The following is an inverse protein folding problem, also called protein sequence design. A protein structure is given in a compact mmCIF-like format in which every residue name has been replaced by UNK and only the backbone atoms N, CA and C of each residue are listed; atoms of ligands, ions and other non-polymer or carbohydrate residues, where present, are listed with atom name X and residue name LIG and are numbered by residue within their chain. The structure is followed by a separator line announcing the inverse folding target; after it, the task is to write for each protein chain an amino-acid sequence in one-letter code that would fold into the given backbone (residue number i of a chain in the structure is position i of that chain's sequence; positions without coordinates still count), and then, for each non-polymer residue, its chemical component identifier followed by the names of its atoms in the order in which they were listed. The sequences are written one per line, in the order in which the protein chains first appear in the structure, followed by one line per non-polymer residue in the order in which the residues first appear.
data_IF_195452124379
#
_entry.id   IF_195452124379
#
_cell.length_a   1.000
_cell.length_b   1.000
_cell.length_c   1.000
_cell.angle_alpha   90.00
_cell.angle_beta   90.00
_cell.angle_gamma   90.00
#
_symmetry.space_group_name_H-M   'P 1'
#
loop_
_entity.id
_entity.type
_entity.pdbx_description
1 polymer ?
2 water ?
#
# COMPACT_ATOMS: atom_id res chain seq x y z
N UNK A 1 -1.04 5.54 14.60
CA UNK A 1 -1.44 6.06 13.26
C UNK A 1 -0.21 6.29 12.39
N UNK A 2 0.84 6.85 12.97
CA UNK A 2 2.07 7.10 12.23
C UNK A 2 2.76 5.79 11.88
N UNK A 3 2.65 4.79 12.75
CA UNK A 3 3.26 3.49 12.49
C UNK A 3 2.48 2.76 11.40
N UNK A 4 1.15 2.83 11.48
CA UNK A 4 0.27 2.18 10.51
C UNK A 4 0.43 2.81 9.13
N UNK A 5 0.59 4.13 9.09
CA UNK A 5 0.77 4.85 7.83
C UNK A 5 2.12 4.52 7.22
N UNK A 6 3.09 4.21 8.08
CA UNK A 6 4.43 3.84 7.62
C UNK A 6 4.32 2.46 7.01
N UNK A 7 3.53 1.60 7.66
CA UNK A 7 3.31 0.25 7.19
C UNK A 7 2.58 0.26 5.84
N UNK A 8 1.53 1.08 5.72
CA UNK A 8 0.79 1.17 4.46
C UNK A 8 1.72 1.74 3.39
N UNK A 9 2.47 2.77 3.76
CA UNK A 9 3.42 3.41 2.86
C UNK A 9 4.45 2.40 2.36
N UNK A 10 4.85 1.47 3.22
CA UNK A 10 5.83 0.46 2.83
C UNK A 10 5.29 -0.49 1.76
N UNK A 11 4.04 -0.92 1.92
CA UNK A 11 3.44 -1.84 0.96
C UNK A 11 3.21 -1.16 -0.38
N UNK A 12 2.72 0.07 -0.33
CA UNK A 12 2.48 0.84 -1.54
C UNK A 12 3.80 1.07 -2.30
N UNK A 13 4.77 1.66 -1.61
CA UNK A 13 6.08 1.96 -2.21
C UNK A 13 6.73 0.72 -2.82
N UNK A 14 6.65 -0.40 -2.13
CA UNK A 14 7.26 -1.63 -2.63
C UNK A 14 6.54 -2.19 -3.86
N UNK A 15 5.22 -2.05 -3.90
CA UNK A 15 4.46 -2.53 -5.04
C UNK A 15 4.82 -1.69 -6.27
N UNK A 16 4.83 -0.38 -6.10
CA UNK A 16 5.17 0.51 -7.21
C UNK A 16 6.57 0.24 -7.74
N UNK A 17 7.52 0.01 -6.84
CA UNK A 17 8.90 -0.25 -7.25
C UNK A 17 9.00 -1.44 -8.18
N UNK A 18 8.44 -2.56 -7.76
CA UNK A 18 8.46 -3.76 -8.58
C UNK A 18 7.79 -3.48 -9.93
N UNK A 19 6.66 -2.79 -9.90
CA UNK A 19 5.93 -2.49 -11.13
C UNK A 19 6.70 -1.48 -11.99
N UNK A 20 7.29 -0.48 -11.36
CA UNK A 20 8.07 0.53 -12.07
C UNK A 20 9.16 -0.16 -12.88
N UNK A 21 9.90 -1.05 -12.22
CA UNK A 21 10.99 -1.78 -12.88
C UNK A 21 10.51 -2.57 -14.09
N UNK A 22 9.34 -3.19 -13.99
CA UNK A 22 8.81 -3.97 -15.10
C UNK A 22 8.15 -3.11 -16.19
N UNK A 23 7.74 -1.89 -15.84
CA UNK A 23 7.11 -0.99 -16.80
C UNK A 23 7.72 0.40 -16.68
N UNK A 24 8.99 0.53 -17.11
CA UNK A 24 9.83 1.74 -17.10
C UNK A 24 9.30 2.98 -17.79
N UNK A 25 8.64 2.81 -18.93
CA UNK A 25 8.12 3.94 -19.68
C UNK A 25 6.69 4.28 -19.31
N UNK A 26 6.20 3.67 -18.24
CA UNK A 26 4.84 3.92 -17.77
C UNK A 26 4.81 5.02 -16.74
N UNK A 27 3.88 5.95 -16.90
CA UNK A 27 3.72 7.04 -15.96
C UNK A 27 3.42 6.39 -14.62
N UNK A 28 4.22 6.69 -13.58
CA UNK A 28 4.03 6.12 -12.24
C UNK A 28 2.62 6.33 -11.67
N UNK A 29 2.02 7.49 -11.95
CA UNK A 29 0.68 7.80 -11.46
C UNK A 29 -0.35 6.84 -12.04
N UNK A 30 -0.19 6.51 -13.32
CA UNK A 30 -1.09 5.58 -13.98
C UNK A 30 -0.95 4.21 -13.32
N UNK A 31 0.29 3.77 -13.12
CA UNK A 31 0.55 2.48 -12.50
C UNK A 31 -0.14 2.39 -11.15
N UNK A 32 -0.08 3.48 -10.40
CA UNK A 32 -0.71 3.56 -9.09
C UNK A 32 -2.23 3.43 -9.19
N UNK A 33 -2.86 4.24 -10.04
CA UNK A 33 -4.31 4.21 -10.21
C UNK A 33 -4.80 2.82 -10.59
N UNK A 34 -4.06 2.18 -11.49
CA UNK A 34 -4.41 0.86 -11.97
C UNK A 34 -4.12 -0.31 -11.03
N UNK A 35 -3.05 -0.24 -10.26
CA UNK A 35 -2.66 -1.36 -9.40
C UNK A 35 -2.81 -1.24 -7.89
N UNK A 36 -2.98 -0.02 -7.39
CA UNK A 36 -3.11 0.15 -5.95
C UNK A 36 -4.49 0.65 -5.56
N UNK A 37 -5.08 -0.01 -4.57
CA UNK A 37 -6.41 0.33 -4.07
C UNK A 37 -6.49 1.74 -3.52
N UNK A 38 -7.62 2.38 -3.78
CA UNK A 38 -7.88 3.73 -3.31
C UNK A 38 -7.58 3.82 -1.82
N UNK A 39 -8.18 2.92 -1.05
CA UNK A 39 -7.97 2.90 0.40
C UNK A 39 -7.40 1.54 0.82
N UNK A 40 -6.29 1.59 1.55
CA UNK A 40 -5.62 0.38 2.00
C UNK A 40 -6.43 -0.44 3.00
N UNK A 41 -6.11 -1.72 3.10
CA UNK A 41 -6.81 -2.62 4.00
C UNK A 41 -6.04 -2.78 5.31
N UNK A 42 -4.82 -2.24 5.33
CA UNK A 42 -3.93 -2.33 6.49
C UNK A 42 -4.46 -1.78 7.81
N UNK A 43 -4.96 -0.55 7.80
CA UNK A 43 -5.48 0.04 9.02
C UNK A 43 -6.68 -0.73 9.57
N UNK A 44 -7.65 -1.07 8.71
CA UNK A 44 -8.83 -1.82 9.15
C UNK A 44 -8.44 -3.17 9.73
N UNK A 45 -7.60 -3.90 9.00
CA UNK A 45 -7.17 -5.21 9.44
C UNK A 45 -6.38 -5.14 10.76
N UNK A 46 -5.51 -4.14 10.88
CA UNK A 46 -4.74 -3.98 12.11
C UNK A 46 -5.66 -3.64 13.28
N UNK A 47 -6.66 -2.80 13.04
CA UNK A 47 -7.60 -2.44 14.09
C UNK A 47 -8.36 -3.70 14.52
N UNK A 48 -8.80 -4.49 13.55
CA UNK A 48 -9.52 -5.72 13.84
C UNK A 48 -8.64 -6.66 14.67
N UNK A 49 -7.39 -6.84 14.26
CA UNK A 49 -6.50 -7.74 15.00
C UNK A 49 -6.22 -7.22 16.40
N UNK A 50 -6.10 -5.91 16.56
CA UNK A 50 -5.86 -5.37 17.90
C UNK A 50 -7.04 -5.75 18.81
N UNK A 51 -8.27 -5.59 18.32
CA UNK A 51 -9.45 -5.94 19.11
C UNK A 51 -9.52 -7.43 19.41
N UNK A 52 -9.14 -8.25 18.43
CA UNK A 52 -9.17 -9.70 18.57
C UNK A 52 -8.08 -10.28 19.46
N UNK A 53 -6.95 -9.59 19.58
CA UNK A 53 -5.85 -10.10 20.38
C UNK A 53 -5.82 -9.55 21.81
N UNK A 54 -6.55 -8.47 22.06
CA UNK A 54 -6.57 -7.86 23.38
C UNK A 54 -6.99 -8.83 24.49
#
# INVERSE_FOLDING_TARGET
SSLIKKIEENERKDTLNTLQNMFPDMDPSLIEDVCIAKKSRIEPCVDALLSLSE
#
